data_IF_676765442380
#
_entry.id   IF_676765442380
#
_cell.length_a   1.000
_cell.length_b   1.000
_cell.length_c   1.000
_cell.angle_alpha   90.00
_cell.angle_beta   90.00
_cell.angle_gamma   90.00
#
_symmetry.space_group_name_H-M   'P 1'
#
loop_
_entity.id
_entity.type
_entity.pdbx_description
1 polymer ?
#
# COMPACT_ATOMS: atom_id res chain seq x y z
N UNK A 1 -13.59 10.49 10.70
CA UNK A 1 -12.70 11.15 9.90
C UNK A 1 -11.42 9.80 9.30
N UNK A 2 -11.45 10.22 8.01
CA UNK A 2 -10.75 9.27 7.57
C UNK A 2 -10.26 9.86 6.05
N UNK A 3 -9.09 9.34 5.76
CA UNK A 3 -8.71 9.52 4.57
C UNK A 3 -8.46 7.94 3.50
N UNK A 4 -8.91 8.34 2.43
CA UNK A 4 -8.79 7.10 1.84
C UNK A 4 -8.14 7.35 0.15
N UNK A 5 -7.29 6.42 -0.23
CA UNK A 5 -6.70 6.46 -0.95
C UNK A 5 -6.73 5.06 -2.38
N UNK A 6 -6.72 5.58 -3.12
CA UNK A 6 -7.14 4.65 -4.61
C UNK A 6 -5.30 3.97 -4.50
N UNK A 7 -4.95 2.77 -4.57
CA UNK A 7 -3.95 2.33 -5.04
C UNK A 7 -3.96 1.38 -6.15
N UNK A 8 -2.58 1.50 -6.94
CA UNK A 8 -2.81 0.46 -8.42
C UNK A 8 -0.90 -0.24 -8.20
N UNK A 9 -0.98 -0.61 -8.10
CA UNK A 9 0.54 -1.44 -8.47
C UNK A 9 0.30 -2.75 -9.58
N UNK A 10 1.59 -2.00 -10.35
CA UNK A 10 1.71 -3.37 -12.03
C UNK A 10 2.86 -4.06 -11.95
N UNK A 11 2.70 -5.32 -11.62
CA UNK A 11 3.99 -5.74 -11.75
C UNK A 11 4.89 -5.79 -13.27
N UNK A 12 5.72 -5.27 -13.75
CA UNK A 12 6.82 -4.82 -14.44
C UNK A 12 8.29 -5.86 -14.54
N UNK A 13 8.05 -6.21 -13.51
CA UNK A 13 9.05 -7.41 -13.57
C UNK A 13 9.13 -8.99 -13.98
N UNK A 14 10.24 -9.51 -13.71
CA UNK A 14 10.84 -10.72 -14.50
C UNK A 14 10.10 -12.26 -13.65
N UNK A 15 9.12 -11.20 -12.57
CA UNK A 15 8.58 -12.49 -11.55
C UNK A 15 7.72 -12.38 -10.63
N UNK A 16 6.60 -13.54 -10.27
CA UNK A 16 5.29 -12.92 -9.61
C UNK A 16 6.02 -12.14 -8.00
N UNK A 17 5.10 -11.09 -7.18
CA UNK A 17 5.58 -10.79 -6.08
C UNK A 17 4.04 -11.45 -5.50
N UNK A 18 3.72 -11.34 -4.00
CA UNK A 18 2.52 -11.68 -3.00
C UNK A 18 2.97 -10.86 -1.65
N UNK A 19 2.30 -9.97 -1.28
CA UNK A 19 2.41 -9.35 -0.55
C UNK A 19 1.51 -9.55 0.64
N UNK A 20 1.85 -9.72 1.62
CA UNK A 20 1.12 -9.60 2.80
C UNK A 20 0.14 -8.76 3.11
N UNK A 21 -0.94 -8.85 3.19
CA UNK A 21 -2.04 -7.69 3.72
C UNK A 21 -1.50 -7.77 5.12
N UNK A 22 -0.56 -7.99 6.07
CA UNK A 22 -0.51 -7.67 7.18
C UNK A 22 0.85 -6.93 7.48
N UNK A 23 1.72 -6.96 5.87
CA UNK A 23 2.84 -6.33 5.60
C UNK A 23 2.40 -5.04 5.27
N UNK A 24 1.52 -4.63 4.76
CA UNK A 24 1.28 -3.09 4.52
C UNK A 24 0.74 -2.09 6.07
N UNK A 25 1.33 -1.15 5.73
CA UNK A 25 1.83 -0.27 6.53
C UNK A 25 1.47 1.04 6.29
N UNK A 26 1.03 2.24 6.74
CA UNK A 26 1.06 3.95 6.74
C UNK A 26 1.25 4.36 7.97
N UNK A 27 2.68 5.08 7.72
CA UNK A 27 3.78 5.91 8.21
C UNK A 27 3.60 7.30 8.65
N UNK A 28 3.72 8.08 9.76
CA UNK A 28 3.74 9.50 9.16
C UNK A 28 5.06 9.74 9.20
N UNK A 29 5.78 11.39 9.15
CA UNK A 29 6.79 11.46 8.61
C UNK A 29 7.92 11.45 10.00
N UNK A 30 7.38 10.59 10.98
CA UNK A 30 8.61 10.41 12.40
C UNK A 30 8.60 9.30 11.90
N UNK A 31 8.10 8.37 10.84
CA UNK A 31 7.99 6.91 10.77
C UNK A 31 7.46 5.79 11.59
N UNK A 32 6.13 6.51 12.40
CA UNK A 32 5.56 6.19 13.57
C UNK A 32 4.35 5.21 12.31
N UNK A 33 3.76 4.08 12.83
CA UNK A 33 2.59 3.20 12.00
C UNK A 33 1.68 4.13 12.54
N UNK A 34 0.52 4.46 11.46
CA UNK A 34 -0.75 4.77 11.55
C UNK A 34 -1.65 3.35 11.62
N UNK A 35 -2.98 4.00 12.19
CA UNK A 35 -3.89 2.69 11.83
C UNK A 35 -4.62 2.87 10.70
N UNK A 36 -4.35 2.23 10.07
CA UNK A 36 -4.87 2.11 8.33
C UNK A 36 -5.55 0.90 7.97
N UNK A 37 -6.32 0.48 6.91
CA UNK A 37 -7.52 -0.05 6.11
C UNK A 37 -7.01 -1.07 5.25
N UNK A 38 -6.47 -1.98 4.74
CA UNK A 38 -6.36 -2.03 3.07
C UNK A 38 -7.41 -2.82 2.57
N UNK A 39 -7.73 -2.73 0.99
CA UNK A 39 -9.17 -3.72 1.05
C UNK A 39 -9.29 -3.71 -0.23
N UNK A 40 -9.01 -4.98 -1.38
CA UNK A 40 -8.61 -5.52 -2.08
C UNK A 40 -10.10 -5.16 -2.77
N UNK A 41 -10.38 -4.56 -4.44
CA UNK A 41 -11.20 -4.85 -5.19
C UNK A 41 -11.52 -5.91 -5.42
N UNK A 42 -12.49 -6.15 -5.72
CA UNK A 42 -13.59 -7.59 -5.98
C UNK A 42 -12.57 -8.11 -7.37
N UNK A 43 -12.49 -9.49 -6.22
CA UNK A 43 -11.79 -10.38 -7.75
C UNK A 43 -10.07 -10.45 -7.72
N UNK A 44 -9.73 -9.64 -7.10
CA UNK A 44 -7.87 -8.72 -7.05
C UNK A 44 -7.70 -10.01 -5.77
N UNK A 45 -6.11 -10.56 -6.23
CA UNK A 45 -5.41 -10.80 -5.40
C UNK A 45 -4.26 -10.06 -4.60
N UNK A 46 -3.40 -10.83 -3.75
CA UNK A 46 -2.50 -10.31 -3.22
C UNK A 46 -0.81 -10.52 -3.80
N UNK A 47 -1.05 -11.90 -4.59
CA UNK A 47 -0.24 -11.91 -5.44
C UNK A 47 -0.57 -11.43 -6.95
N UNK A 48 0.88 -10.77 -7.64
CA UNK A 48 0.31 -10.05 -8.36
C UNK A 48 1.71 -10.77 -9.68
N UNK A 49 1.12 -11.21 -10.29
CA UNK A 49 1.88 -12.05 -11.76
C UNK A 49 2.13 -11.35 -12.59
N UNK A 50 3.45 -11.38 -13.01
CA UNK A 50 4.11 -10.79 -14.13
C UNK A 50 3.20 -9.94 -15.34
N UNK A 51 3.03 -8.55 -15.02
CA UNK A 51 2.58 -8.39 -16.49
C UNK A 51 1.17 -7.71 -15.76
N UNK A 52 0.56 -8.39 -14.85
CA UNK A 52 -0.48 -7.77 -13.99
C UNK A 52 -0.85 -6.74 -13.09
N UNK A 53 -1.71 -6.03 -12.67
CA UNK A 53 -1.83 -5.14 -11.49
C UNK A 53 -3.34 -5.23 -10.20
N UNK A 54 -2.88 -4.93 -9.41
CA UNK A 54 -3.24 -4.75 -8.08
C UNK A 54 -4.17 -3.65 -8.02
N UNK A 55 -4.94 -3.89 -7.62
CA UNK A 55 -6.38 -2.22 -7.37
C UNK A 55 -6.63 -2.28 -5.41
N UNK A 56 -6.52 -1.57 -4.96
CA UNK A 56 -6.71 -1.55 -3.75
C UNK A 56 -7.17 -0.18 -3.14
N UNK A 57 -8.60 -0.10 -2.46
CA UNK A 57 -8.40 0.99 -1.41
C UNK A 57 -7.79 1.19 -0.55
N UNK A 58 -6.91 2.22 0.64
CA UNK A 58 -5.99 2.06 1.56
C UNK A 58 -6.87 3.58 1.82
N UNK A 59 -7.68 2.84 3.50
CA UNK A 59 -8.06 3.82 4.42
C UNK A 59 -6.54 4.18 5.83
N UNK A 60 -6.75 5.70 5.80
CA UNK A 60 -5.72 6.19 6.86
C UNK A 60 -7.05 6.72 8.43
N UNK A 61 -6.91 5.90 9.11
CA UNK A 61 -8.00 6.02 10.42
C UNK A 61 -7.56 7.47 10.68
N UNK A 62 -8.46 8.08 10.96
CA UNK A 62 -7.79 9.57 12.14
C UNK A 62 -7.30 10.26 11.38
N UNK A 63 -7.50 10.50 10.16
CA UNK A 63 -6.51 11.72 9.25
C UNK A 63 -7.32 11.89 8.20
N UNK A 64 -6.88 13.43 7.95
CA UNK A 64 -7.63 13.54 6.88
C UNK A 64 -7.03 14.05 5.36
N UNK A 65 -7.56 14.33 4.24
CA UNK A 65 -6.72 14.75 3.15
C UNK A 65 -6.56 16.59 3.56
N UNK A 66 -5.62 16.74 3.69
CA UNK A 66 -4.64 18.33 3.61
C UNK A 66 -4.51 18.49 2.00
N UNK A 67 -4.91 19.73 1.65
CA UNK A 67 -5.13 20.35 0.10
C UNK A 67 -3.70 20.56 0.29
N UNK A 68 -2.11 20.12 0.64
CA UNK A 68 -1.01 20.01 0.22
C UNK A 68 -0.85 18.87 -0.65
N UNK A 69 -0.51 19.08 -1.68
CA UNK A 69 0.20 18.08 -2.86
C UNK A 69 0.59 17.39 -2.16
N UNK A 70 1.61 16.51 -0.80
CA UNK A 70 1.61 15.80 -0.01
C UNK A 70 0.98 15.09 1.29
N UNK A 71 0.83 14.25 1.92
CA UNK A 71 0.01 14.07 3.33
C UNK A 71 1.22 13.78 4.13
N UNK A 72 2.58 14.25 3.62
CA UNK A 72 3.86 14.03 4.92
C UNK A 72 3.42 12.26 4.98
N UNK A 73 2.84 11.08 4.49
CA UNK A 73 2.39 9.78 4.68
C UNK A 73 3.80 8.99 4.01
N UNK A 74 4.00 7.68 4.21
CA UNK A 74 4.28 6.78 3.63
C UNK A 74 3.86 5.21 3.88
N UNK A 75 3.20 5.00 2.34
CA UNK A 75 2.59 3.26 2.54
C UNK A 75 4.11 2.45 2.16
N UNK A 76 4.63 1.67 3.04
CA UNK A 76 5.22 0.79 3.38
C UNK A 76 4.58 -0.76 3.17
N UNK A 77 4.88 -1.46 1.74
CA UNK A 77 4.18 -2.51 1.92
C UNK A 77 5.70 -3.05 1.78
N UNK A 78 5.82 -4.64 2.85
CA UNK A 78 6.52 -5.65 2.22
C UNK A 78 6.47 -6.80 1.69
N UNK A 79 6.86 -7.39 0.85
CA UNK A 79 6.66 -8.42 -0.05
C UNK A 79 6.89 -9.93 0.87
N UNK A 80 5.90 -10.97 0.69
CA UNK A 80 5.75 -11.76 1.97
C UNK A 80 6.58 -13.20 1.40
N UNK A 81 7.43 -12.76 -0.03
CA UNK A 81 8.33 -14.04 -0.43
C UNK A 81 9.66 -14.09 -0.06
N UNK A 82 10.04 -15.13 -0.22
CA UNK A 82 11.54 -15.46 0.83
C UNK A 82 13.02 -14.39 0.91
N UNK A 83 12.55 -13.46 0.08
CA UNK A 83 13.36 -12.47 -0.68
C UNK A 83 12.99 -11.53 0.02
N UNK A 84 11.79 -11.38 0.83
CA UNK A 84 11.37 -9.36 2.14
C UNK A 84 11.68 -8.07 1.28
N UNK A 85 11.12 -7.73 0.12
CA UNK A 85 11.74 -6.18 -0.31
C UNK A 85 10.50 -5.38 0.24
N UNK A 86 11.14 -4.36 1.10
CA UNK A 86 10.20 -3.42 1.25
C UNK A 86 10.06 -2.09 -0.20
N UNK A 87 8.89 -1.71 0.14
CA UNK A 87 7.95 -0.79 -0.89
C UNK A 87 7.59 0.39 -0.46
N UNK A 88 8.51 1.82 -0.43
CA UNK A 88 7.83 2.64 0.01
C UNK A 88 7.32 3.77 -0.66
N UNK A 89 6.15 4.42 -0.32
CA UNK A 89 6.05 5.47 -1.38
C UNK A 89 5.28 6.48 -0.38
N UNK A 90 5.77 8.09 -0.91
CA UNK A 90 5.59 9.36 -0.08
C UNK A 90 4.47 9.53 -0.86
N UNK A 91 3.32 10.08 -0.11
CA UNK A 91 1.92 10.26 -0.74
C UNK A 91 1.58 11.25 0.47
#
# INVERSE_FOLDING_TARGET
MSLTIALRIKNNSDRAFTFGSSLVRVLNSTGDPLKSLLTLKKGKSFTVATGEELEASLQVLKHRWIDNGNQDLILEMKEASSVARVFRLAF
#
